data_IF_187493631777
#
_entry.id   IF_187493631777
#
_cell.length_a   1.000
_cell.length_b   1.000
_cell.length_c   1.000
_cell.angle_alpha   90.00
_cell.angle_beta   90.00
_cell.angle_gamma   90.00
#
_symmetry.space_group_name_H-M   'P 1'
#
loop_
_entity.id
_entity.type
_entity.pdbx_description
1 polymer ?
#
# COMPACT_ATOMS: atom_id res chain seq x y z
N UNK A 1 -11.20 -34.99 -44.57
CA UNK A 1 -11.31 -34.04 -43.19
C UNK A 1 -11.92 -34.21 -42.12
N UNK A 2 -11.43 -35.62 -41.51
CA UNK A 2 -12.26 -35.96 -40.25
C UNK A 2 -12.18 -35.37 -39.26
N UNK A 3 -13.31 -34.15 -39.01
CA UNK A 3 -14.02 -33.75 -38.22
C UNK A 3 -13.95 -33.46 -36.32
N UNK A 4 -13.41 -33.12 -36.07
CA UNK A 4 -13.09 -33.64 -34.74
C UNK A 4 -14.22 -33.83 -33.72
N UNK A 5 -13.95 -34.69 -33.39
CA UNK A 5 -15.18 -35.72 -32.36
C UNK A 5 -15.65 -34.52 -31.22
N UNK A 6 -17.39 -34.84 -30.74
CA UNK A 6 -17.73 -33.79 -29.86
C UNK A 6 -17.21 -33.62 -28.67
N UNK A 7 -16.86 -34.96 -28.37
CA UNK A 7 -15.58 -35.40 -26.56
C UNK A 7 -14.65 -34.88 -26.95
N UNK A 8 -13.81 -34.32 -27.75
CA UNK A 8 -12.75 -33.61 -27.75
C UNK A 8 -12.91 -32.17 -27.91
N UNK A 9 -13.76 -32.04 -28.89
CA UNK A 9 -14.39 -30.38 -28.88
C UNK A 9 -14.75 -29.76 -27.20
N UNK A 10 -15.27 -31.03 -26.79
CA UNK A 10 -15.48 -30.41 -25.10
C UNK A 10 -14.53 -30.94 -23.79
N UNK A 11 -13.33 -31.55 -24.29
CA UNK A 11 -12.32 -31.89 -23.49
C UNK A 11 -11.32 -30.26 -23.70
N UNK A 12 -10.97 -30.13 -24.32
CA UNK A 12 -10.65 -28.92 -25.11
C UNK A 12 -10.87 -27.48 -24.24
N UNK A 13 -12.33 -27.16 -24.52
CA UNK A 13 -13.22 -26.40 -24.13
C UNK A 13 -12.65 -26.50 -22.47
N UNK A 14 -13.30 -27.48 -22.32
CA UNK A 14 -12.77 -27.57 -20.66
C UNK A 14 -11.17 -27.26 -20.14
N UNK A 15 -10.66 -27.76 -20.87
CA UNK A 15 -9.14 -27.34 -20.37
C UNK A 15 -8.81 -25.57 -20.40
N UNK A 16 -9.24 -25.19 -22.01
CA UNK A 16 -8.91 -23.54 -22.06
C UNK A 16 -9.66 -23.22 -20.66
N UNK A 17 -11.08 -23.03 -20.50
CA UNK A 17 -12.02 -22.83 -19.87
C UNK A 17 -11.06 -22.43 -18.08
N UNK A 18 -10.64 -23.80 -17.42
CA UNK A 18 -10.15 -23.55 -16.35
C UNK A 18 -8.80 -23.15 -16.35
N UNK A 19 -7.92 -23.02 -17.37
CA UNK A 19 -6.27 -22.38 -17.91
C UNK A 19 -6.68 -21.04 -17.83
N UNK A 20 -8.08 -20.15 -18.43
CA UNK A 20 -8.00 -19.17 -18.34
C UNK A 20 -8.32 -18.57 -17.12
N UNK A 21 -9.24 -19.27 -16.37
CA UNK A 21 -9.65 -19.09 -15.12
C UNK A 21 -8.02 -18.75 -14.12
N UNK A 22 -7.24 -19.76 -14.48
CA UNK A 22 -6.00 -20.01 -13.32
C UNK A 22 -5.45 -18.80 -13.67
N UNK A 23 -4.45 -18.23 -14.84
CA UNK A 23 -3.90 -17.05 -15.61
C UNK A 23 -3.82 -15.99 -14.79
N UNK A 24 -5.75 -15.85 -14.66
CA UNK A 24 -6.73 -14.42 -14.07
C UNK A 24 -6.05 -14.57 -12.62
N UNK A 25 -6.47 -15.83 -12.10
CA UNK A 25 -6.35 -15.41 -10.97
C UNK A 25 -5.12 -15.39 -10.52
N UNK A 26 -3.75 -15.63 -11.18
CA UNK A 26 -2.54 -16.07 -10.78
C UNK A 26 -1.84 -14.43 -10.94
N UNK A 27 -2.48 -13.81 -12.15
CA UNK A 27 -2.34 -12.35 -12.20
C UNK A 27 -2.68 -11.73 -11.33
N UNK A 28 -4.16 -11.67 -10.75
CA UNK A 28 -4.84 -10.94 -9.71
C UNK A 28 -3.75 -11.07 -8.46
N UNK A 29 -3.66 -12.14 -8.32
CA UNK A 29 -2.13 -12.33 -6.88
C UNK A 29 -0.94 -11.77 -7.28
N UNK A 30 -0.38 -11.93 -8.18
CA UNK A 30 0.80 -11.04 -8.66
C UNK A 30 0.49 -9.67 -8.35
N UNK A 31 -0.49 -8.98 -9.07
CA UNK A 31 -0.78 -7.91 -8.70
C UNK A 31 -1.14 -7.17 -7.59
N UNK A 32 -1.91 -7.81 -6.34
CA UNK A 32 -1.66 -7.66 -4.89
C UNK A 32 -0.69 -7.77 -4.21
N UNK A 33 0.20 -8.49 -4.49
CA UNK A 33 1.51 -8.87 -4.18
C UNK A 33 2.40 -7.15 -4.65
N UNK A 34 2.03 -6.92 -5.49
CA UNK A 34 3.06 -5.95 -5.76
C UNK A 34 2.71 -4.62 -5.24
N UNK A 35 1.52 -4.23 -5.31
CA UNK A 35 0.58 -3.17 -4.77
C UNK A 35 0.88 -2.75 -2.97
N UNK A 36 1.04 -4.13 -2.54
CA UNK A 36 1.44 -4.11 -0.72
C UNK A 36 2.86 -4.18 -0.85
N UNK A 37 4.07 -4.41 -1.61
CA UNK A 37 5.10 -4.55 -1.45
C UNK A 37 5.65 -2.76 -1.73
N UNK A 38 4.70 -1.92 -2.77
CA UNK A 38 5.10 -0.79 -3.13
C UNK A 38 4.73 -0.13 -1.74
N UNK A 39 3.52 -0.10 -1.42
CA UNK A 39 3.07 0.84 0.02
C UNK A 39 3.80 0.34 1.22
N UNK A 40 4.73 -1.12 1.26
CA UNK A 40 5.63 -0.80 2.11
C UNK A 40 6.73 -0.43 1.97
N UNK A 41 7.31 -0.25 0.64
CA UNK A 41 8.30 0.38 0.36
C UNK A 41 8.01 2.33 -0.01
N UNK A 42 6.84 2.73 0.17
CA UNK A 42 6.24 4.18 0.60
C UNK A 42 6.45 4.30 2.12
N UNK A 43 6.17 3.15 2.93
CA UNK A 43 6.17 3.45 4.54
C UNK A 43 7.83 3.72 4.61
N UNK A 44 8.28 2.30 4.38
CA UNK A 44 10.03 2.63 4.68
C UNK A 44 10.88 4.34 4.17
N UNK A 45 10.29 4.47 3.36
CA UNK A 45 10.84 5.82 2.69
C UNK A 45 10.21 7.11 3.27
N UNK A 46 8.78 6.70 3.84
CA UNK A 46 8.28 8.03 4.60
C UNK A 46 9.02 7.88 5.95
N UNK A 47 9.14 6.80 6.64
CA UNK A 47 10.32 6.54 7.62
C UNK A 47 11.58 7.00 7.93
N UNK A 48 11.92 7.03 6.98
CA UNK A 48 13.33 7.92 6.43
C UNK A 48 13.42 8.83 6.07
N UNK A 49 12.60 9.57 5.07
CA UNK A 49 12.30 10.75 5.19
C UNK A 49 12.08 11.55 6.19
N UNK A 50 11.43 11.52 7.56
CA UNK A 50 10.80 11.65 8.71
C UNK A 50 11.93 11.66 9.29
N UNK A 51 12.66 10.95 9.79
CA UNK A 51 14.03 10.52 10.35
C UNK A 51 15.11 11.83 9.88
N UNK A 52 15.25 12.01 8.47
CA UNK A 52 15.90 13.02 7.74
C UNK A 52 15.47 14.40 8.10
N UNK A 53 13.97 15.11 8.25
CA UNK A 53 13.30 15.80 8.44
C UNK A 53 13.53 16.28 10.32
N UNK A 54 13.67 15.47 10.94
CA UNK A 54 13.18 15.10 12.24
C UNK A 54 14.30 16.71 12.98
N UNK A 55 12.74 17.79 13.32
CA UNK A 55 12.99 18.44 14.44
C UNK A 55 13.79 18.43 15.35
N UNK A 56 14.38 19.45 15.93
CA UNK A 56 15.79 19.70 16.96
C UNK A 56 14.66 19.34 18.57
N UNK A 57 13.58 19.84 18.75
CA UNK A 57 12.99 19.40 19.66
C UNK A 57 12.35 18.03 19.69
N UNK A 58 12.17 17.16 18.83
CA UNK A 58 11.77 15.99 19.24
C UNK A 58 10.04 15.77 18.76
N UNK A 59 9.29 16.66 17.91
CA UNK A 59 8.04 17.11 17.86
C UNK A 59 7.83 17.04 16.63
N UNK A 60 7.34 16.11 16.01
CA UNK A 60 6.59 16.43 14.38
C UNK A 60 5.58 17.18 13.72
N UNK A 61 5.13 18.06 14.97
CA UNK A 61 4.41 19.14 14.66
C UNK A 61 4.42 19.70 13.03
N UNK A 62 3.34 19.42 11.98
CA UNK A 62 3.65 19.77 11.08
C UNK A 62 4.61 19.34 9.93
N UNK A 63 4.45 18.45 10.25
CA UNK A 63 5.19 16.84 9.03
C UNK A 63 3.99 16.82 8.45
N UNK A 64 4.33 16.51 6.93
CA UNK A 64 3.30 16.28 5.54
C UNK A 64 4.15 15.62 4.52
N UNK A 65 3.78 15.43 4.17
CA UNK A 65 4.29 14.48 2.39
C UNK A 65 4.86 15.94 2.00
N UNK A 66 4.18 17.10 2.13
CA UNK A 66 4.71 18.45 1.33
C UNK A 66 6.01 18.80 1.88
N UNK A 67 5.81 18.75 3.17
CA UNK A 67 6.78 19.11 4.30
C UNK A 67 8.25 18.18 4.17
N UNK A 68 8.32 17.01 3.89
CA UNK A 68 9.08 15.79 3.85
C UNK A 68 9.35 15.55 1.98
N UNK A 69 9.27 16.43 1.37
CA UNK A 69 9.29 16.55 -0.06
C UNK A 69 10.09 17.73 -0.36
N UNK A 70 10.00 18.81 0.40
CA UNK A 70 10.59 20.41 0.61
C UNK A 70 11.49 20.34 0.72
N UNK A 71 12.04 19.84 1.72
CA UNK A 71 13.93 19.20 2.23
C UNK A 71 13.82 18.00 1.53
N UNK A 72 13.69 17.37 0.12
CA UNK A 72 14.15 16.90 -0.60
C UNK A 72 14.58 15.10 0.16
N UNK A 73 13.76 14.91 1.03
CA UNK A 73 13.74 13.55 1.72
C UNK A 73 12.52 12.75 0.89
N UNK A 74 11.86 12.96 0.37
CA UNK A 74 11.38 12.02 -0.47
C UNK A 74 11.34 13.02 -2.13
N UNK A 75 10.57 11.79 -2.69
CA UNK A 75 10.73 12.00 -4.72
C UNK A 75 9.99 13.55 -4.34
N UNK A 76 10.17 14.16 -5.13
CA UNK A 76 9.32 15.78 -5.10
C UNK A 76 7.94 15.36 -6.15
N UNK A 77 8.10 14.53 -7.26
CA UNK A 77 6.78 13.75 -7.47
C UNK A 77 5.66 13.51 -6.70
N UNK A 78 5.78 13.24 -5.67
CA UNK A 78 4.89 12.89 -4.89
C UNK A 78 4.06 13.79 -3.84
N UNK A 79 4.43 15.57 -4.04
CA UNK A 79 3.64 16.30 -3.95
C UNK A 79 3.14 16.46 -2.57
N UNK A 80 2.05 16.64 -2.48
CA UNK A 80 1.09 16.40 -1.36
C UNK A 80 0.50 15.67 -0.81
N UNK A 81 1.22 14.48 -1.58
CA UNK A 81 0.54 12.82 -1.32
C UNK A 81 -0.69 12.34 -2.13
N UNK A 82 -1.01 13.36 -3.08
CA UNK A 82 -2.38 12.83 -3.44
C UNK A 82 -2.21 12.10 -4.88
N UNK A 83 -3.39 10.88 -4.47
CA UNK A 83 -3.52 9.65 -5.66
C UNK A 83 -1.90 8.86 -6.13
N UNK A 84 -0.73 8.93 -4.84
CA UNK A 84 0.21 8.24 -4.66
C UNK A 84 0.49 7.34 -4.64
N UNK A 85 -0.63 6.45 -4.00
CA UNK A 85 -0.57 5.10 -3.47
C UNK A 85 -0.89 4.13 -4.18
N UNK A 86 -0.66 2.72 -4.61
CA UNK A 86 -0.83 2.22 -5.79
C UNK A 86 -2.00 1.67 -5.76
N UNK A 87 -3.07 1.88 -4.94
CA UNK A 87 -4.51 1.87 -5.23
C UNK A 87 -5.14 3.23 -6.04
N UNK A 88 -4.13 3.93 -6.38
CA UNK A 88 -4.49 5.41 -7.10
C UNK A 88 -5.57 6.29 -5.80
N UNK A 89 -5.24 6.17 -4.36
CA UNK A 89 -5.32 6.51 -3.26
C UNK A 89 -4.01 7.62 -2.81
N UNK A 90 -4.80 8.60 -1.58
CA UNK A 90 -4.22 9.13 -1.04
C UNK A 90 -2.79 8.52 -0.18
N UNK A 91 -1.76 9.34 0.39
CA UNK A 91 -0.87 9.07 1.25
C UNK A 91 -1.09 10.28 2.63
N UNK A 92 -1.11 9.83 3.48
CA UNK A 92 -1.18 11.29 4.11
C UNK A 92 -0.04 10.65 5.38
N UNK A 93 0.82 12.23 6.09
CA UNK A 93 1.48 11.78 6.88
C UNK A 93 1.30 13.67 8.03
N UNK A 94 1.03 12.83 8.81
CA UNK A 94 0.71 13.72 10.28
C UNK A 94 1.58 13.53 11.44
N UNK A 95 0.96 14.27 12.47
CA UNK A 95 1.78 14.27 13.99
C UNK A 95 0.41 13.65 14.50
N UNK A 96 0.76 12.48 15.47
CA UNK A 96 -0.26 12.34 16.41
C UNK A 96 -0.78 13.69 17.19
N UNK A 97 -2.10 13.25 17.37
CA UNK A 97 -2.97 14.57 18.30
C UNK A 97 -2.79 14.18 20.12
N UNK A 98 -2.75 12.77 19.94
CA UNK A 98 -2.30 12.83 21.50
C UNK A 98 -1.01 12.48 22.17
N UNK A 99 -0.01 12.43 21.82
CA UNK A 99 1.62 12.53 21.72
C UNK A 99 2.13 13.46 20.50
N UNK A 100 2.41 14.08 20.49
CA UNK A 100 3.75 15.19 19.44
C UNK A 100 4.88 14.57 18.99
N UNK A 101 5.07 13.33 19.36
CA UNK A 101 6.49 12.73 19.70
C UNK A 101 6.19 11.65 18.34
N UNK A 102 4.73 11.70 18.08
CA UNK A 102 4.10 10.47 17.20
C UNK A 102 4.41 10.79 15.77
N UNK A 103 3.82 10.26 14.73
CA UNK A 103 3.70 10.00 13.58
C UNK A 103 2.51 9.71 12.91
N UNK A 104 1.95 9.24 12.20
CA UNK A 104 0.43 8.79 11.48
C UNK A 104 1.18 8.90 10.28
N UNK A 105 1.05 7.19 9.54
CA UNK A 105 1.44 7.70 8.23
C UNK A 105 -0.18 6.99 7.75
N UNK A 106 -1.17 7.35 6.78
CA UNK A 106 -2.06 7.04 6.07
C UNK A 106 -2.33 6.89 4.54
N UNK A 107 -3.35 5.17 4.57
CA UNK A 107 -3.28 5.40 3.02
C UNK A 107 -4.40 5.17 2.90
N UNK A 108 -5.47 5.87 1.98
CA UNK A 108 -6.75 5.90 1.56
C UNK A 108 -6.80 4.90 0.02
N UNK A 109 -8.18 4.42 0.01
CA UNK A 109 -8.58 3.70 -1.32
C UNK A 109 -8.18 1.89 -1.50
N UNK A 110 -8.02 1.70 -0.46
CA UNK A 110 -7.14 0.43 -0.63
C UNK A 110 -8.93 -0.50 -0.77
N UNK A 111 -8.44 -0.49 -2.56
CA UNK A 111 -9.42 -1.41 -2.65
C UNK A 111 -9.94 -2.95 -2.64
N UNK A 112 -9.02 -4.02 -2.18
CA UNK A 112 -8.77 -4.74 -1.76
C UNK A 112 -8.62 -5.44 -0.45
N UNK A 113 -9.51 -5.49 0.70
CA UNK A 113 -9.66 -4.98 2.10
C UNK A 113 -8.41 -6.52 2.46
N UNK A 114 -8.36 -7.36 1.58
CA UNK A 114 -7.32 -8.62 2.15
C UNK A 114 -5.64 -7.88 2.15
N UNK A 115 -5.63 -6.75 0.94
CA UNK A 115 -4.19 -6.04 0.80
C UNK A 115 -4.05 -5.34 2.52
N UNK A 116 -5.31 -4.58 2.89
CA UNK A 116 -5.15 -3.52 4.02
C UNK A 116 -5.09 -4.32 5.10
N UNK A 117 -5.73 -5.79 5.08
CA UNK A 117 -5.48 -6.49 6.78
C UNK A 117 -4.07 -7.30 6.34
N UNK A 118 -3.45 -7.60 5.15
CA UNK A 118 -1.83 -7.97 4.87
C UNK A 118 -1.18 -6.77 5.71
N UNK A 119 -1.27 -5.67 5.38
CA UNK A 119 -0.59 -4.76 5.78
C UNK A 119 -0.58 -4.53 7.08
N UNK A 120 -1.97 -4.23 8.08
CA UNK A 120 -2.26 -4.42 9.48
C UNK A 120 -1.16 -5.75 10.23
N UNK A 121 -1.40 -6.39 9.72
CA UNK A 121 -0.73 -7.90 10.35
C UNK A 121 1.02 -7.64 9.82
N UNK A 122 1.56 -7.15 9.47
CA UNK A 122 2.76 -7.20 8.88
C UNK A 122 3.10 -5.54 9.46
N UNK A 123 2.76 -4.86 9.98
CA UNK A 123 2.86 -3.28 11.02
C UNK A 123 2.67 -3.70 12.09
N UNK A 124 1.52 -4.45 12.84
CA UNK A 124 1.20 -5.09 14.19
C UNK A 124 2.02 -4.88 15.36
N UNK A 125 3.70 -5.47 14.44
CA UNK A 125 4.45 -6.00 15.27
C UNK A 125 5.20 -4.61 15.32
N UNK A 126 5.55 -4.33 15.16
CA UNK A 126 6.73 -2.81 14.18
C UNK A 126 6.35 -1.48 14.57
N UNK A 127 4.34 -1.24 14.55
CA UNK A 127 4.42 0.37 14.63
C UNK A 127 3.58 0.21 16.31
N UNK A 128 3.65 1.81 16.94
CA UNK A 128 2.65 1.54 18.01
C UNK A 128 1.56 1.40 18.06
N UNK A 129 0.58 1.92 16.76
CA UNK A 129 -0.63 1.53 16.61
C UNK A 129 -0.78 1.42 15.07
N UNK A 130 -1.58 0.18 14.68
CA UNK A 130 -1.85 -0.10 13.43
C UNK A 130 -3.72 -0.30 13.49
N UNK A 131 -4.24 0.88 12.52
CA UNK A 131 -5.68 0.10 12.08
C UNK A 131 -5.88 -0.03 10.44
N UNK A 132 -6.98 -0.66 10.20
CA UNK A 132 -7.63 -0.32 9.00
C UNK A 132 -8.87 -0.95 9.19
N UNK A 133 -9.77 0.31 8.36
CA UNK A 133 -11.31 0.30 8.51
C UNK A 133 -11.79 0.82 7.33
N UNK A 134 -12.52 0.04 7.02
CA UNK A 134 -13.15 0.63 5.71
C UNK A 134 -11.59 0.17 4.50
N UNK A 135 -11.40 1.50 3.97
CA UNK A 135 -10.84 1.36 2.93
C UNK A 135 -9.56 2.16 3.22
N UNK A 136 -9.45 2.25 4.50
CA UNK A 136 -8.13 3.00 5.09
C UNK A 136 -7.25 2.66 5.87
N UNK A 137 -6.02 2.71 5.77
CA UNK A 137 -4.61 2.12 6.41
C UNK A 137 -4.21 2.86 7.31
N UNK A 138 -4.00 2.83 8.54
CA UNK A 138 -3.13 3.76 8.94
C UNK A 138 -2.08 3.23 10.33
N UNK A 139 -1.31 3.62 10.31
CA UNK A 139 0.47 2.98 10.85
C UNK A 139 0.81 4.51 11.88
N UNK A 140 1.22 3.81 13.12
CA UNK A 140 1.60 5.12 13.77
C UNK A 140 3.06 4.49 14.38
N UNK A 141 4.16 5.51 14.29
CA UNK A 141 5.56 5.33 14.61
C UNK A 141 5.90 6.18 15.52
N UNK A 142 7.23 5.80 16.34
CA UNK A 142 7.27 6.86 16.74
C UNK A 142 8.77 7.58 15.99
N UNK A 143 9.26 8.65 16.54
CA UNK A 143 10.47 9.43 15.33
C UNK A 143 11.62 9.23 16.77
#
# INVERSE_FOLDING_TARGET
>A
MLGFTFIEVLAVLSIVALSTLGVLAMRDWATSNSRVAEAKGQIAAIQSGVQQWRPSNGVYTGVSIQALTSVASLPISWGDGSSINPWGGDVEVRVDNTDATRYIIRFTNIRVPQEGQRLHRDFEVIAEHVSFVGNAFEVTFQG
#
